data_IF_578425090372
#
_entry.id   IF_578425090372
#
_cell.length_a   1.000
_cell.length_b   1.000
_cell.length_c   1.000
_cell.angle_alpha   90.00
_cell.angle_beta   90.00
_cell.angle_gamma   90.00
#
_symmetry.space_group_name_H-M   'P 1'
#
loop_
_entity.id
_entity.type
_entity.pdbx_description
1 polymer ?
#
# COMPACT_ATOMS: atom_id res chain seq x y z
N UNK A 1 -52.62 41.40 20.41
CA UNK A 1 -51.29 41.09 19.59
C UNK A 1 -49.87 41.09 20.85
N UNK A 2 -49.95 41.21 21.19
CA UNK A 2 -48.86 40.42 22.90
C UNK A 2 -48.62 39.13 22.75
N UNK A 3 -49.72 38.31 22.91
CA UNK A 3 -49.64 36.75 22.66
C UNK A 3 -49.22 36.77 21.93
N UNK A 4 -48.96 36.50 20.43
CA UNK A 4 -49.15 36.53 19.13
C UNK A 4 -47.38 36.34 19.09
N UNK A 5 -46.60 37.80 19.65
CA UNK A 5 -45.12 37.77 19.46
C UNK A 5 -44.33 36.93 20.56
N UNK A 6 -45.28 36.49 21.40
CA UNK A 6 -44.58 35.99 23.11
C UNK A 6 -44.67 34.32 22.42
N UNK A 7 -45.06 33.68 21.23
CA UNK A 7 -45.11 32.45 21.08
C UNK A 7 -44.27 32.44 19.60
N UNK A 8 -44.39 33.36 19.14
CA UNK A 8 -43.73 33.89 17.92
C UNK A 8 -41.79 34.04 18.46
N UNK A 9 -41.34 34.16 18.68
CA UNK A 9 -40.29 34.29 19.40
C UNK A 9 -39.75 32.94 19.80
N UNK A 10 -40.40 32.43 20.71
CA UNK A 10 -39.54 31.05 21.26
C UNK A 10 -39.38 29.85 19.94
N UNK A 11 -40.38 29.66 19.02
CA UNK A 11 -40.70 28.87 17.81
C UNK A 11 -40.13 29.11 17.01
N UNK A 12 -39.58 30.73 16.56
CA UNK A 12 -38.36 31.24 15.78
C UNK A 12 -37.25 30.75 15.77
N UNK A 13 -36.88 30.89 16.94
CA UNK A 13 -35.79 30.66 17.84
C UNK A 13 -35.07 28.95 17.90
N UNK A 14 -36.52 28.19 17.60
CA UNK A 14 -36.31 26.93 18.02
C UNK A 14 -35.59 26.30 16.63
N UNK A 15 -36.88 27.41 15.78
CA UNK A 15 -36.30 26.86 14.34
C UNK A 15 -35.30 26.86 13.47
N UNK A 16 -34.92 28.53 13.89
CA UNK A 16 -33.36 28.51 13.55
C UNK A 16 -31.97 27.79 14.43
N UNK A 17 -32.27 27.04 15.63
CA UNK A 17 -31.57 26.39 16.53
C UNK A 17 -31.51 24.98 15.67
N UNK A 18 -32.76 24.48 15.14
CA UNK A 18 -32.43 23.16 14.32
C UNK A 18 -31.96 23.40 12.94
N UNK A 19 -32.02 24.07 11.90
CA UNK A 19 -31.51 24.59 10.89
C UNK A 19 -29.72 24.50 11.49
N UNK A 20 -29.75 25.39 12.04
CA UNK A 20 -28.33 25.78 12.46
C UNK A 20 -27.59 24.46 12.80
N UNK A 21 -28.36 23.37 13.56
CA UNK A 21 -28.08 21.39 13.98
C UNK A 21 -27.79 20.99 12.53
N UNK A 22 -28.46 21.18 11.53
CA UNK A 22 -28.70 20.66 10.33
C UNK A 22 -27.73 21.26 9.34
N UNK A 23 -27.38 22.68 9.30
CA UNK A 23 -26.17 23.58 8.42
C UNK A 23 -24.75 22.36 9.16
N UNK A 24 -24.54 22.68 10.99
CA UNK A 24 -23.45 22.21 11.37
C UNK A 24 -23.21 20.72 11.24
N UNK A 25 -24.52 19.63 10.98
CA UNK A 25 -24.13 17.94 10.87
C UNK A 25 -23.92 18.11 9.74
N UNK A 26 -24.10 18.66 8.76
CA UNK A 26 -23.38 19.18 7.25
C UNK A 26 -22.42 18.92 7.01
N UNK A 27 -22.05 20.17 7.55
CA UNK A 27 -20.65 20.55 7.41
C UNK A 27 -19.56 20.01 8.34
N UNK A 28 -19.72 19.22 9.41
CA UNK A 28 -19.14 18.51 10.29
C UNK A 28 -19.03 17.12 9.23
N UNK A 29 -20.02 16.00 8.42
CA UNK A 29 -20.00 15.38 7.94
C UNK A 29 -19.07 15.17 6.33
N UNK A 30 -19.24 16.60 6.04
CA UNK A 30 -18.41 16.83 4.69
C UNK A 30 -16.94 17.24 4.74
N UNK A 31 -16.66 17.90 6.10
CA UNK A 31 -14.90 18.18 6.66
C UNK A 31 -14.48 16.66 7.05
N UNK A 32 -15.47 16.12 7.47
CA UNK A 32 -14.74 14.50 7.98
C UNK A 32 -14.61 14.17 7.05
N UNK A 33 -15.32 13.80 5.76
CA UNK A 33 -14.88 12.53 4.35
C UNK A 33 -13.93 13.75 3.44
N UNK A 34 -13.76 15.11 3.68
CA UNK A 34 -12.56 15.41 3.24
C UNK A 34 -11.24 14.80 3.70
N UNK A 35 -11.36 15.35 4.94
CA UNK A 35 -9.86 14.90 6.02
C UNK A 35 -9.49 13.58 5.65
N UNK A 36 -10.51 12.39 6.06
CA UNK A 36 -10.42 11.18 5.49
C UNK A 36 -9.72 10.79 3.53
N UNK A 37 -10.31 11.17 2.92
CA UNK A 37 -9.73 11.73 1.43
C UNK A 37 -8.48 12.27 1.64
N UNK A 38 -8.18 13.34 2.01
CA UNK A 38 -6.74 13.52 2.25
C UNK A 38 -5.94 12.67 2.77
N UNK A 39 -6.30 11.90 3.60
CA UNK A 39 -5.42 10.59 4.30
C UNK A 39 -4.92 9.51 2.99
N UNK A 40 -5.81 8.98 2.51
CA UNK A 40 -6.00 8.34 1.46
C UNK A 40 -5.23 8.76 0.23
N UNK A 41 -5.31 10.03 -0.23
CA UNK A 41 -4.21 10.88 -0.84
C UNK A 41 -2.90 10.62 -0.55
N UNK A 42 -2.52 11.11 0.59
CA UNK A 42 -1.37 10.91 1.19
C UNK A 42 -0.60 9.58 0.87
N UNK A 43 -1.49 8.61 1.62
CA UNK A 43 -1.30 7.28 1.76
C UNK A 43 -0.68 6.45 0.44
N UNK A 44 -1.46 7.03 -0.78
CA UNK A 44 -1.56 6.81 -2.02
C UNK A 44 -0.25 7.40 -2.58
N UNK A 45 0.05 8.30 -1.96
CA UNK A 45 1.48 9.62 -2.32
C UNK A 45 2.31 8.73 -2.37
N UNK A 46 2.49 8.32 -1.20
CA UNK A 46 3.59 7.43 -0.71
C UNK A 46 4.39 6.41 -1.46
N UNK A 47 3.07 5.70 -2.03
CA UNK A 47 3.40 4.64 -3.22
C UNK A 47 4.00 5.26 -4.29
N UNK A 48 3.79 6.05 -5.03
CA UNK A 48 3.57 6.88 -6.59
C UNK A 48 4.87 8.08 -6.12
N UNK A 49 5.47 8.09 -4.86
CA UNK A 49 6.27 9.39 -4.94
C UNK A 49 7.57 8.86 -5.49
N UNK A 50 8.98 9.98 -6.16
CA UNK A 50 9.69 9.64 -6.99
C UNK A 50 10.87 8.62 -6.29
N UNK A 51 10.81 7.90 -4.65
CA UNK A 51 12.15 7.07 -3.93
C UNK A 51 10.81 5.99 -4.42
N UNK A 52 9.95 5.62 -4.16
CA UNK A 52 8.96 4.28 -4.51
C UNK A 52 9.06 3.72 -5.44
N UNK A 53 9.14 5.14 -6.59
CA UNK A 53 9.58 4.60 -8.75
C UNK A 53 10.59 4.15 -8.12
N UNK A 54 11.48 4.58 -7.73
CA UNK A 54 13.12 3.84 -7.44
C UNK A 54 13.26 2.30 -6.87
N UNK A 55 12.24 2.25 -6.08
CA UNK A 55 12.49 1.30 -5.34
C UNK A 55 11.99 -0.12 -5.85
N UNK A 56 10.65 0.10 -6.54
CA UNK A 56 10.08 -0.39 -7.78
C UNK A 56 10.76 -0.75 -8.88
N UNK A 57 11.56 0.15 -9.43
CA UNK A 57 12.55 -0.31 -10.35
C UNK A 57 13.07 -1.12 -9.78
N UNK A 58 14.11 -1.25 -9.15
CA UNK A 58 15.27 -1.78 -7.90
C UNK A 58 14.65 -3.74 -8.22
N UNK A 59 13.28 -3.04 -7.56
CA UNK A 59 12.74 -4.42 -7.38
C UNK A 59 11.96 -4.98 -8.45
N UNK A 60 11.40 -4.58 -9.09
CA UNK A 60 10.96 -5.14 -10.35
C UNK A 60 11.56 -5.65 -11.19
N UNK A 61 12.69 -4.85 -11.47
CA UNK A 61 13.70 -4.88 -12.70
C UNK A 61 13.94 -6.52 -12.60
N UNK A 62 14.75 -6.64 -11.13
CA UNK A 62 15.24 -8.05 -10.68
C UNK A 62 14.39 -9.15 -10.72
N UNK A 63 12.82 -9.03 -9.93
CA UNK A 63 11.97 -9.82 -9.96
C UNK A 63 11.46 -10.41 -11.60
N UNK A 64 11.72 -9.21 -12.67
CA UNK A 64 11.10 -9.38 -14.09
C UNK A 64 11.89 -10.05 -15.18
N UNK A 65 13.14 -10.07 -14.69
CA UNK A 65 14.52 -10.13 -15.44
C UNK A 65 14.77 -11.86 -14.70
N UNK A 66 14.40 -12.25 -13.82
CA UNK A 66 14.84 -12.96 -13.31
C UNK A 66 15.87 -13.85 -13.01
N UNK A 67 16.81 -12.33 -12.87
CA UNK A 67 18.57 -12.22 -13.05
C UNK A 67 19.01 -12.23 -11.36
N UNK A 68 19.98 -13.04 -10.80
CA UNK A 68 20.80 -13.20 -9.54
C UNK A 68 21.22 -11.66 -9.38
N UNK A 69 21.34 -11.66 -8.01
CA UNK A 69 21.67 -10.40 -7.17
C UNK A 69 23.76 -10.75 -7.64
N UNK A 70 24.02 -9.55 -7.85
CA UNK A 70 25.61 -9.57 -7.94
C UNK A 70 25.71 -9.44 -6.46
N UNK A 71 26.98 -10.69 -5.44
CA UNK A 71 27.26 -10.71 -4.10
C UNK A 71 28.24 -9.42 -4.30
N UNK A 72 29.35 -9.70 -5.18
CA UNK A 72 29.94 -8.52 -5.00
C UNK A 72 29.91 -7.46 -5.83
N UNK A 73 29.71 -6.35 -5.12
CA UNK A 73 29.62 -4.95 -5.38
C UNK A 73 28.09 -4.21 -4.12
N UNK A 74 27.81 -3.20 -4.65
CA UNK A 74 27.42 -2.47 -3.91
C UNK A 74 25.80 -2.88 -4.00
N UNK A 75 25.25 -3.59 -5.09
CA UNK A 75 24.28 -3.92 -6.05
C UNK A 75 23.41 -4.78 -4.43
N UNK A 76 23.60 -5.74 -3.78
CA UNK A 76 22.97 -6.22 -2.43
C UNK A 76 22.22 -5.39 -1.51
N UNK A 77 23.16 -4.11 -1.25
CA UNK A 77 22.86 -3.53 -0.50
C UNK A 77 21.99 -2.34 -0.50
N UNK A 78 21.41 -2.20 -2.02
CA UNK A 78 20.99 -1.11 -2.44
C UNK A 78 19.37 -2.08 -3.04
N UNK A 79 19.60 -3.47 -2.67
CA UNK A 79 18.56 -4.09 -3.26
C UNK A 79 17.75 -4.54 -1.76
N UNK A 80 18.77 -4.98 -0.72
CA UNK A 80 18.32 -4.63 0.69
C UNK A 80 17.76 -3.19 1.24
N UNK A 81 18.08 -2.57 0.99
CA UNK A 81 17.67 -0.88 0.83
C UNK A 81 15.80 -0.41 0.65
N UNK A 82 16.18 -1.41 -0.87
CA UNK A 82 14.80 -0.89 -1.59
C UNK A 82 13.62 -2.25 -1.22
N UNK A 83 14.03 -3.08 -0.62
CA UNK A 83 13.35 -4.09 -0.69
C UNK A 83 12.68 -3.95 0.87
N UNK A 84 13.58 -3.55 2.27
CA UNK A 84 13.06 -3.12 3.45
C UNK A 84 12.35 -1.68 3.17
N UNK A 85 12.59 -0.77 2.42
CA UNK A 85 12.14 0.26 1.81
C UNK A 85 10.40 0.47 1.60
N UNK A 86 10.35 -0.91 0.59
CA UNK A 86 8.66 -0.94 0.22
C UNK A 86 7.69 -1.83 1.24
N UNK A 87 8.94 -2.63 1.91
CA UNK A 87 7.75 -3.12 2.88
C UNK A 87 7.75 -2.11 3.91
N UNK A 88 8.24 -1.25 4.34
CA UNK A 88 7.69 -0.03 5.08
C UNK A 88 6.72 0.60 4.42
N UNK A 89 6.68 0.96 3.56
CA UNK A 89 5.92 1.73 2.78
C UNK A 89 4.36 0.82 2.94
N UNK A 90 4.43 -0.02 2.28
CA UNK A 90 3.31 -1.10 3.02
C UNK A 90 2.81 -1.34 4.35
N UNK A 91 3.34 -1.98 5.51
CA UNK A 91 3.27 -1.51 6.94
C UNK A 91 2.30 -0.40 6.84
N UNK A 92 3.08 1.44 6.44
CA UNK A 92 2.53 2.54 6.78
C UNK A 92 1.36 2.47 6.00
N UNK A 93 0.67 1.66 4.85
CA UNK A 93 -0.38 1.87 4.04
C UNK A 93 -1.46 0.71 5.30
N UNK A 94 -0.97 -0.08 5.91
CA UNK A 94 -1.83 -0.89 6.56
C UNK A 94 -2.10 -0.38 7.77
N UNK A 95 -1.29 0.24 8.01
CA UNK A 95 -1.73 0.85 9.60
C UNK A 95 -2.30 2.19 9.40
N UNK A 96 -2.44 2.84 8.15
CA UNK A 96 -2.96 3.68 7.78
C UNK A 96 -4.61 3.16 7.39
N UNK A 97 -4.70 2.33 6.68
CA UNK A 97 -5.97 1.85 6.60
C UNK A 97 -6.59 1.25 7.27
N UNK A 98 -6.35 0.38 8.99
CA UNK A 98 -6.61 0.14 10.03
C UNK A 98 -7.27 1.48 10.57
N UNK A 99 -6.41 2.97 10.61
CA UNK A 99 -6.84 3.76 11.38
C UNK A 99 -8.41 4.32 10.57
N UNK A 100 -8.42 4.22 8.98
CA UNK A 100 -9.78 4.76 8.33
C UNK A 100 -10.84 3.37 8.49
N UNK A 101 -10.59 2.59 8.50
CA UNK A 101 -11.45 1.61 9.41
C UNK A 101 -12.07 1.68 10.31
N UNK A 102 -10.99 1.88 11.70
CA UNK A 102 -11.33 1.91 12.64
C UNK A 102 -12.60 3.11 13.01
N UNK A 103 -12.18 4.31 12.21
CA UNK A 103 -12.97 5.56 12.59
C UNK A 103 -14.68 5.49 11.85
N UNK A 104 -14.91 4.18 10.96
CA UNK A 104 -16.22 4.42 10.54
C UNK A 104 -16.74 2.98 11.82
N UNK A 105 -16.98 2.22 12.62
CA UNK A 105 -16.73 1.33 13.34
C UNK A 105 -16.34 -0.36 12.29
N UNK A 106 -15.30 0.07 11.33
CA UNK A 106 -15.47 -1.02 10.11
C UNK A 106 -16.21 -1.53 9.17
N UNK A 107 -16.78 -0.11 8.87
CA UNK A 107 -17.65 -0.08 7.40
C UNK A 107 -16.82 0.20 6.22
N UNK A 108 -16.98 0.07 5.48
CA UNK A 108 -16.00 0.60 4.20
C UNK A 108 -16.86 1.38 3.37
N UNK A 109 -16.76 2.92 3.68
CA UNK A 109 -17.24 4.14 3.10
C UNK A 109 -15.85 4.36 2.12
N UNK A 110 -16.54 5.10 1.18
CA UNK A 110 -16.41 6.41 -0.02
C UNK A 110 -14.78 5.99 -0.13
N UNK A 111 -14.06 6.76 0.96
CA UNK A 111 -12.57 6.60 1.21
C UNK A 111 -11.92 5.45 1.40
N UNK A 112 -12.73 4.82 1.83
CA UNK A 112 -11.75 3.28 1.79
C UNK A 112 -12.19 2.46 0.87
N UNK A 113 -13.04 2.79 0.02
CA UNK A 113 -12.97 1.97 -1.18
C UNK A 113 -12.07 2.68 -2.57
N UNK A 114 -11.76 4.11 -1.79
CA UNK A 114 -10.85 4.44 -3.06
C UNK A 114 -9.29 4.01 -2.34
N UNK A 115 -9.38 3.97 -1.55
CA UNK A 115 -7.57 4.05 -1.29
C UNK A 115 -7.81 1.92 -1.28
N UNK A 116 -8.41 1.46 -1.32
CA UNK A 116 -8.47 -0.03 -1.64
C UNK A 116 -8.15 -0.53 -3.54
N UNK A 117 -9.15 0.41 -4.21
CA UNK A 117 -8.96 0.41 -5.27
C UNK A 117 -7.50 0.60 -5.84
N UNK A 118 -7.20 1.70 -5.25
CA UNK A 118 -5.80 2.42 -5.58
C UNK A 118 -4.50 2.19 -5.60
N UNK A 119 -4.43 1.20 -4.38
CA UNK A 119 -3.53 0.41 -4.13
C UNK A 119 -3.68 -1.05 -4.34
N UNK A 120 -5.04 -1.52 -4.89
CA UNK A 120 -4.78 -3.00 -5.39
C UNK A 120 -3.93 -3.29 -6.58
N UNK A 121 -3.57 -2.86 -7.19
CA UNK A 121 -2.33 -3.14 -8.42
C UNK A 121 -0.57 -3.18 -7.95
N UNK A 122 -0.43 -1.94 -6.42
CA UNK A 122 0.70 -2.37 -5.95
C UNK A 122 0.89 -3.48 -4.89
N UNK A 123 -0.03 -3.91 -4.17
CA UNK A 123 -0.09 -4.80 -3.79
C UNK A 123 -0.13 -6.25 -4.16
N UNK A 124 -1.17 -6.20 -4.87
CA UNK A 124 -1.06 -7.66 -5.86
C UNK A 124 0.54 -8.23 -6.60
N UNK A 125 1.17 -6.99 -7.02
CA UNK A 125 2.32 -7.26 -7.51
C UNK A 125 3.80 -7.26 -6.83
N UNK A 126 3.26 -6.82 -5.42
CA UNK A 126 4.34 -7.37 -4.66
C UNK A 126 4.22 -8.72 -3.55
N UNK A 127 2.83 -9.09 -4.10
CA UNK A 127 2.39 -10.49 -3.45
C UNK A 127 3.76 -11.47 -4.10
N UNK A 128 3.75 -11.51 -5.10
CA UNK A 128 5.12 -12.17 -5.78
C UNK A 128 6.70 -11.86 -5.96
N UNK A 129 6.57 -10.49 -5.89
CA UNK A 129 8.12 -10.30 -5.60
C UNK A 129 8.71 -9.91 -4.25
N UNK A 130 7.92 -9.90 -3.45
CA UNK A 130 8.60 -10.13 -1.86
C UNK A 130 9.51 -11.09 -1.73
N UNK A 131 8.87 -12.57 -1.99
CA UNK A 131 9.13 -14.02 -1.45
C UNK A 131 10.33 -13.84 -2.58
N UNK A 132 10.33 -13.36 -4.17
CA UNK A 132 11.38 -14.09 -5.71
C UNK A 132 12.56 -13.19 -4.60
N UNK A 133 12.35 -11.91 -3.85
CA UNK A 133 13.10 -10.66 -3.84
C UNK A 133 14.23 -11.36 -2.68
N UNK A 134 13.44 -12.23 -1.73
CA UNK A 134 14.38 -12.45 -0.50
C UNK A 134 15.03 -13.59 -0.62
N UNK A 135 14.40 -14.73 -1.79
CA UNK A 135 14.58 -16.29 -2.07
C UNK A 135 16.40 -15.45 -2.45
N UNK A 136 16.66 -14.39 -3.59
CA UNK A 136 17.31 -13.45 -4.35
C UNK A 136 18.20 -13.35 -3.68
N UNK A 137 18.18 -12.65 -2.63
CA UNK A 137 18.67 -12.00 -1.18
C UNK A 137 20.10 -13.15 -0.66
N UNK A 138 18.77 -13.75 -0.05
CA UNK A 138 19.59 -14.93 0.44
C UNK A 138 20.51 -15.60 -0.03
N UNK A 139 20.28 -16.05 -1.63
CA UNK A 139 21.35 -16.95 -2.35
C UNK A 139 22.23 -15.95 -2.62
N UNK A 140 22.61 -14.32 -3.02
CA UNK A 140 23.69 -14.06 -3.00
C UNK A 140 24.54 -14.04 -2.07
N UNK A 141 24.19 -14.21 -0.82
CA UNK A 141 25.27 -14.22 0.29
C UNK A 141 24.53 -15.21 1.82
N UNK A 142 24.59 -16.31 1.20
CA UNK A 142 24.11 -17.40 2.28
C UNK A 142 24.44 -17.23 4.14
N UNK A 143 25.66 -16.49 4.34
CA UNK A 143 26.46 -16.06 5.67
C UNK A 143 25.26 -14.87 6.26
N UNK A 144 24.60 -13.89 5.26
CA UNK A 144 23.97 -12.39 5.88
C UNK A 144 22.65 -13.14 4.94
N UNK A 145 21.69 -13.86 6.10
CA UNK A 145 20.64 -14.34 5.36
C UNK A 145 19.21 -12.98 6.16
N UNK A 146 18.14 -12.57 4.82
CA UNK A 146 17.67 -11.55 5.37
C UNK A 146 16.33 -12.14 5.77
N UNK A 147 16.32 -11.20 7.35
CA UNK A 147 15.19 -11.19 8.28
C UNK A 147 14.48 -10.30 8.05
N UNK A 148 12.79 -10.58 7.55
CA UNK A 148 11.80 -9.05 7.54
C UNK A 148 11.05 -9.36 8.91
N UNK A 149 11.40 -10.18 9.89
CA UNK A 149 10.33 -10.51 10.96
C UNK A 149 8.88 -10.23 10.98
N UNK A 150 8.40 -8.73 11.35
CA UNK A 150 7.08 -8.28 11.21
C UNK A 150 6.66 -7.97 10.01
N UNK A 151 7.52 -7.26 9.05
CA UNK A 151 7.10 -6.69 8.09
C UNK A 151 6.88 -7.39 7.23
N UNK A 152 7.05 -8.52 7.36
CA UNK A 152 6.33 -9.68 5.94
C UNK A 152 4.71 -10.01 6.37
N UNK A 153 4.69 -10.15 7.77
CA UNK A 153 3.81 -10.48 8.46
C UNK A 153 2.94 -9.32 8.35
N UNK A 154 3.31 -8.12 8.28
CA UNK A 154 2.21 -6.61 8.43
C UNK A 154 1.58 -6.66 6.77
N UNK A 155 2.48 -7.01 5.69
CA UNK A 155 2.52 -7.18 4.21
C UNK A 155 0.90 -8.27 4.04
N UNK A 156 1.47 -9.49 4.69
CA UNK A 156 0.33 -10.42 4.68
C UNK A 156 -0.95 -10.05 5.33
N UNK A 157 -0.94 -9.63 6.49
CA UNK A 157 -2.36 -9.03 6.75
C UNK A 157 -2.82 -7.87 5.57
N UNK A 158 -2.30 -7.01 5.40
CA UNK A 158 -2.50 -5.96 4.47
C UNK A 158 -3.44 -6.80 3.22
N UNK A 159 -2.35 -7.61 2.81
CA UNK A 159 -3.21 -8.45 1.69
C UNK A 159 -4.21 -9.21 2.02
N UNK A 160 -4.46 -10.02 3.13
CA UNK A 160 -5.83 -10.67 3.87
C UNK A 160 -7.12 -9.83 3.39
N UNK A 161 -6.54 -8.73 4.23
CA UNK A 161 -7.88 -7.27 4.95
C UNK A 161 -8.04 -6.75 3.51
N UNK A 162 -7.32 -6.69 2.15
CA UNK A 162 -8.03 -6.20 1.11
C UNK A 162 -8.99 -7.41 -0.01
N UNK A 163 -8.30 -9.14 0.41
CA UNK A 163 -9.33 -9.86 -0.31
C UNK A 163 -10.48 -10.06 0.09
N UNK A 164 -11.02 -9.46 1.14
CA UNK A 164 -11.72 -9.26 1.77
C UNK A 164 -12.87 -7.96 1.15
N UNK A 165 -11.89 -7.07 0.83
CA UNK A 165 -12.67 -6.11 -0.07
C UNK A 165 -12.61 -5.98 -0.97
N UNK A 166 -12.65 -6.73 -2.23
CA UNK A 166 -13.19 -6.97 -2.96
C UNK A 166 -14.14 -8.09 -3.49
N UNK A 167 -14.95 -7.72 -4.41
CA UNK A 167 -16.13 -9.07 -4.64
C UNK A 167 -15.45 -9.92 -5.69
N UNK A 168 -14.86 -8.84 -6.81
CA UNK A 168 -14.09 -9.66 -8.10
C UNK A 168 -13.32 -10.68 -7.57
N UNK A 169 -13.80 -11.80 -8.07
CA UNK A 169 -13.43 -13.21 -7.81
C UNK A 169 -11.91 -12.95 -8.90
N UNK A 170 -11.86 -12.40 -9.40
CA UNK A 170 -10.30 -12.23 -10.33
C UNK A 170 -9.06 -11.14 -9.14
N UNK A 171 -9.61 -10.19 -8.56
CA UNK A 171 -8.68 -9.76 -7.78
C UNK A 171 -8.85 -10.31 -6.31
N UNK A 172 -9.21 -11.35 -6.00
CA UNK A 172 -9.10 -11.86 -5.10
C UNK A 172 -8.24 -13.24 -4.99
N UNK A 173 -8.36 -13.62 -6.17
CA UNK A 173 -7.59 -14.53 -6.83
C UNK A 173 -6.27 -13.87 -6.95
N UNK A 174 -5.88 -12.62 -7.63
CA UNK A 174 -4.42 -12.08 -7.46
C UNK A 174 -3.84 -11.69 -6.03
N UNK A 175 -4.92 -11.33 -5.40
CA UNK A 175 -4.35 -10.88 -3.77
C UNK A 175 -3.74 -12.60 -2.84
N UNK A 176 -4.63 -13.58 -3.49
CA UNK A 176 -4.42 -14.77 -2.86
C UNK A 176 -4.11 -15.87 -3.40
N UNK A 177 -3.52 -16.18 -5.02
CA UNK A 177 -2.56 -16.93 -5.32
C UNK A 177 -1.35 -15.88 -4.55
N UNK A 178 -0.49 -17.01 -4.54
CA UNK A 178 1.08 -17.17 -4.07
C UNK A 178 1.54 -17.61 -2.67
N UNK A 179 1.59 -18.58 -2.19
CA UNK A 179 1.59 -19.13 -0.80
C UNK A 179 2.85 -20.49 -1.08
N UNK A 180 3.30 -20.47 -2.75
CA UNK A 180 4.30 -21.48 -3.09
C UNK A 180 5.39 -21.44 -4.28
N UNK A 181 6.48 -21.16 -4.34
CA UNK A 181 7.28 -20.78 -5.51
C UNK A 181 7.00 -21.51 -6.43
N UNK A 182 6.27 -22.46 -6.69
CA UNK A 182 7.01 -23.87 -7.29
C UNK A 182 5.17 -23.98 -7.82
N UNK A 183 4.87 -24.35 -9.82
CA UNK A 183 4.10 -24.87 -10.44
C UNK A 183 2.74 -24.19 -10.57
N UNK A 184 2.27 -23.00 -9.35
CA UNK A 184 1.06 -22.62 -9.78
C UNK A 184 1.28 -20.74 -9.89
N UNK A 185 2.10 -20.26 -10.32
CA UNK A 185 1.76 -18.82 -10.73
C UNK A 185 1.29 -18.78 -11.64
N UNK A 186 -0.13 -17.89 -11.24
CA UNK A 186 -0.94 -17.41 -12.53
C UNK A 186 -0.29 -16.17 -13.11
N UNK A 187 0.95 -15.54 -12.68
CA UNK A 187 1.68 -14.64 -13.13
C UNK A 187 2.65 -15.01 -14.27
N UNK A 188 3.09 -14.19 -15.59
CA UNK A 188 3.51 -14.57 -16.59
C UNK A 188 5.08 -14.46 -15.79
N UNK A 189 5.44 -13.67 -15.22
CA UNK A 189 6.85 -13.29 -14.69
C UNK A 189 7.97 -14.37 -14.27
N UNK A 190 7.27 -15.98 -14.03
CA UNK A 190 8.07 -17.06 -13.93
C UNK A 190 7.96 -18.09 -15.22
N UNK A 191 7.29 -17.47 -16.28
CA UNK A 191 7.52 -18.05 -17.18
C UNK A 191 8.55 -17.34 -18.51
N UNK A 192 9.71 -16.42 -17.71
CA UNK A 192 10.78 -15.76 -18.56
C UNK A 192 12.51 -16.30 -18.04
N UNK A 193 12.86 -16.95 -18.95
CA UNK A 193 14.59 -17.71 -18.54
C UNK A 193 15.11 -16.23 -18.11
N UNK A 194 16.00 -16.94 -17.13
CA UNK A 194 16.87 -16.04 -16.42
C UNK A 194 18.08 -15.09 -17.20
N UNK A 195 17.76 -14.23 -17.06
CA UNK A 195 19.00 -13.15 -17.58
C UNK A 195 20.28 -12.62 -16.62
N UNK A 196 21.73 -12.71 -17.12
CA UNK A 196 23.03 -12.87 -16.57
C UNK A 196 22.75 -12.08 -15.52
N UNK A 197 23.28 -11.66 -14.92
CA UNK A 197 23.57 -10.63 -13.71
C UNK A 197 24.61 -9.62 -14.62
N UNK A 198 24.07 -8.18 -13.93
CA UNK A 198 24.89 -7.43 -14.87
C UNK A 198 26.05 -7.15 -14.84
N UNK A 199 26.81 -6.71 -14.94
CA UNK A 199 28.87 -6.79 -14.98
C UNK A 199 28.83 -5.66 -14.18
N UNK A 200 29.84 -5.59 -12.78
CA UNK A 200 29.86 -4.89 -12.05
C UNK A 200 30.63 -3.36 -12.65
N UNK A 201 29.47 -2.27 -12.50
CA UNK A 201 29.82 -1.31 -13.09
C UNK A 201 30.59 -0.78 -12.36
N UNK A 202 32.34 -0.50 -12.72
CA UNK A 202 32.71 -0.24 -11.74
C UNK A 202 32.94 1.41 -11.52
N UNK A 203 32.93 1.92 -10.15
CA UNK A 203 32.74 3.40 -9.76
C UNK A 203 32.89 4.37 -10.78
N UNK A 204 32.42 5.39 -11.32
CA UNK A 204 32.69 6.09 -12.41
C UNK A 204 33.77 7.29 -11.84
N UNK A 205 34.95 6.87 -12.31
CA UNK A 205 36.24 7.59 -11.95
C UNK A 205 37.79 6.21 -11.34
N UNK A 206 37.00 5.24 -11.16
CA UNK A 206 38.71 4.52 -10.92
C UNK A 206 39.37 4.24 -11.95
N UNK A 207 40.33 4.98 -12.13
CA UNK A 207 41.76 4.51 -12.87
C UNK A 207 42.27 2.99 -12.95
N UNK A 208 42.76 2.69 -14.56
CA UNK A 208 43.34 1.60 -14.57
C UNK A 208 44.58 1.66 -13.56
#
# INVERSE_FOLDING_TARGET
>A
MGELLRVAAPVGSCIAAFAALVVTSLVWRRSRLAARLEVVRGLHAELISDSAAKDRHTLGSLHWQNREINPDGTERGEVMCAYFAMLWRFERLHAGRKVLLKEVNGRRDVALKMLDEQVYTHVAEYVCTFPVIKDKLTESNRDDRVFDGAYVKTFDQLRASLVDSFEDPEKKARLGAHTNNTEKCNCKCHEVSAKPPLPAQRPYGASV
#
